data_IF_721389024062
#
_entry.id   IF_721389024062
#
_cell.length_a   1.000
_cell.length_b   1.000
_cell.length_c   1.000
_cell.angle_alpha   90.00
_cell.angle_beta   90.00
_cell.angle_gamma   90.00
#
_symmetry.space_group_name_H-M   'P 1'
#
loop_
_entity.id
_entity.type
_entity.pdbx_description
1 polymer ?
#
# COMPACT_ATOMS: atom_id res chain seq x y z
N UNK A 1 -1.04 12.22 9.91
CA UNK A 1 -1.71 11.70 10.02
C UNK A 1 -1.05 11.08 11.85
N UNK A 2 -2.50 10.47 12.43
CA UNK A 2 -1.66 10.05 13.92
C UNK A 2 -2.48 8.29 13.72
N UNK A 3 -1.52 7.35 13.26
CA UNK A 3 -2.23 6.44 13.32
C UNK A 3 -1.38 5.37 14.48
N UNK A 4 -2.58 4.71 14.75
CA UNK A 4 -2.33 3.71 15.85
C UNK A 4 -1.31 3.15 16.03
N UNK A 5 -0.77 2.57 16.76
CA UNK A 5 1.06 1.19 16.45
C UNK A 5 0.12 0.37 15.92
N UNK A 6 -0.68 -0.37 16.77
CA UNK A 6 -0.97 -1.42 16.50
C UNK A 6 -1.75 -1.89 14.58
N UNK A 7 -2.30 -0.89 14.04
CA UNK A 7 -2.69 -0.67 12.89
C UNK A 7 -1.33 -0.21 11.70
N UNK A 8 -0.27 -0.40 12.27
CA UNK A 8 1.17 0.45 11.24
C UNK A 8 1.27 -0.55 10.67
N UNK A 9 1.38 -0.59 8.98
CA UNK A 9 1.83 -1.75 8.08
C UNK A 9 3.25 0.17 7.55
N UNK A 10 3.99 -0.66 7.34
CA UNK A 10 5.37 0.33 6.45
C UNK A 10 5.77 -0.03 5.76
N UNK A 11 5.92 0.09 4.21
CA UNK A 11 6.50 -0.17 3.09
C UNK A 11 7.60 0.70 2.91
N UNK A 12 8.96 0.09 3.27
CA UNK A 12 10.61 0.49 2.85
C UNK A 12 10.98 -0.05 1.72
N UNK A 13 12.24 0.63 1.39
CA UNK A 13 12.95 0.01 0.55
C UNK A 13 14.29 0.19 0.45
N UNK A 14 15.39 -0.50 -0.47
CA UNK A 14 16.60 0.11 -0.40
C UNK A 14 16.68 1.09 -1.41
N UNK A 15 15.89 1.23 -2.74
CA UNK A 15 16.04 1.62 -3.51
C UNK A 15 15.51 1.80 -4.80
N UNK A 16 15.05 2.75 -5.89
CA UNK A 16 14.21 3.27 -6.46
C UNK A 16 15.17 4.04 -8.07
N UNK A 17 14.07 2.57 -8.86
CA UNK A 17 14.43 3.04 -10.26
C UNK A 17 12.81 3.71 -11.02
N UNK A 18 13.60 4.42 -11.60
CA UNK A 18 12.38 5.42 -12.25
C UNK A 18 12.55 4.59 -13.41
N UNK A 19 11.67 4.03 -14.48
CA UNK A 19 11.71 3.54 -15.76
C UNK A 19 11.07 4.35 -16.76
N UNK A 20 9.52 4.88 -15.88
CA UNK A 20 8.53 5.47 -16.84
C UNK A 20 8.28 6.54 -16.19
N UNK A 21 7.69 7.63 -16.53
CA UNK A 21 7.03 8.49 -15.88
C UNK A 21 6.26 8.49 -14.46
N UNK A 22 5.55 7.18 -15.03
CA UNK A 22 4.33 7.21 -14.04
C UNK A 22 4.53 5.96 -12.71
N UNK A 23 5.54 5.37 -12.97
CA UNK A 23 6.15 4.27 -12.31
C UNK A 23 7.58 4.05 -11.67
N UNK A 24 7.19 3.77 -10.82
CA UNK A 24 8.72 3.42 -9.62
C UNK A 24 8.72 2.31 -9.03
N UNK A 25 9.53 1.70 -9.75
CA UNK A 25 10.12 0.80 -9.21
C UNK A 25 11.04 0.50 -7.78
N UNK A 26 10.56 -0.27 -6.48
CA UNK A 26 11.49 -0.18 -4.96
C UNK A 26 12.06 -1.80 -5.22
N UNK A 27 13.65 -1.13 -5.00
CA UNK A 27 14.18 -2.72 -5.29
C UNK A 27 14.24 -2.50 -3.63
N UNK A 28 14.39 -4.02 -3.26
CA UNK A 28 14.54 -4.20 -1.92
C UNK A 28 13.04 -3.82 -0.80
N UNK A 29 12.28 -4.15 -1.79
CA UNK A 29 11.25 -3.23 -1.11
C UNK A 29 10.24 -4.50 0.01
N UNK A 30 9.94 -4.63 1.14
CA UNK A 30 9.23 -4.56 2.32
C UNK A 30 8.25 -4.17 3.42
N UNK A 31 7.50 -5.20 3.59
CA UNK A 31 6.63 -4.74 5.00
C UNK A 31 7.17 -4.91 5.86
N UNK A 32 7.06 -3.98 6.67
CA UNK A 32 7.71 -3.98 8.71
C UNK A 32 5.92 -3.28 9.25
N UNK A 33 6.00 -3.91 10.65
CA UNK A 33 4.83 -3.04 11.44
C UNK A 33 4.34 -4.12 12.48
N UNK A 34 4.12 -3.66 13.23
CA UNK A 34 3.39 -4.92 14.28
C UNK A 34 1.98 -5.63 13.53
N UNK A 35 1.38 -4.72 12.62
CA UNK A 35 0.08 -5.58 11.84
C UNK A 35 0.65 -6.20 11.46
N UNK A 36 1.65 -7.03 11.09
CA UNK A 36 1.79 -8.53 10.23
C UNK A 36 2.13 -9.57 11.27
N UNK A 37 2.08 -8.77 12.50
CA UNK A 37 2.23 -10.30 13.76
C UNK A 37 0.73 -10.72 13.64
N UNK A 38 -0.73 -9.94 13.26
CA UNK A 38 -1.88 -10.35 13.18
C UNK A 38 -2.38 -10.60 11.36
N UNK A 39 -1.78 -9.92 10.71
CA UNK A 39 -1.66 -10.57 9.22
C UNK A 39 -1.73 -11.89 9.13
N UNK A 40 -2.94 -12.34 7.58
CA UNK A 40 -2.57 -13.86 7.41
C UNK A 40 -0.98 -13.51 6.56
N UNK A 41 -0.42 -14.14 6.02
CA UNK A 41 0.20 -14.79 4.90
C UNK A 41 -0.49 -13.59 3.72
N UNK A 42 -0.02 -12.79 3.29
CA UNK A 42 -0.12 -12.04 1.86
C UNK A 42 -0.20 -12.49 0.57
N UNK A 43 -0.96 -12.62 -0.57
CA UNK A 43 -1.01 -13.13 -2.03
C UNK A 43 0.56 -13.04 -2.72
N UNK A 44 1.00 -14.14 -3.24
CA UNK A 44 2.23 -13.63 -3.91
C UNK A 44 2.11 -12.61 -5.27
N UNK A 45 0.66 -12.53 -5.52
CA UNK A 45 0.58 -11.73 -6.76
C UNK A 45 -0.59 -10.43 -6.48
N UNK A 46 -0.23 -9.64 -6.11
CA UNK A 46 -1.03 -8.83 -5.57
C UNK A 46 -1.01 -7.23 -5.26
N UNK A 47 -2.03 -6.43 -5.02
CA UNK A 47 -1.64 -4.72 -4.70
C UNK A 47 -2.76 -4.22 -3.93
N UNK A 48 -2.30 -3.08 -3.49
CA UNK A 48 -2.76 -1.71 -2.71
C UNK A 48 -2.90 -0.96 -3.46
N UNK A 49 -4.06 -0.31 -3.21
CA UNK A 49 -4.53 1.15 -3.69
C UNK A 49 -4.23 1.78 -2.38
N UNK A 50 -3.41 3.33 -2.66
CA UNK A 50 -3.00 3.66 -1.42
C UNK A 50 -3.66 5.73 -1.64
N UNK A 51 -3.63 5.94 -0.89
CA UNK A 51 -4.65 7.39 -0.25
C UNK A 51 -3.15 8.10 -0.03
N UNK A 52 -2.83 8.91 -1.19
CA UNK A 52 -1.72 9.90 -0.45
C UNK A 52 -2.50 11.25 -0.63
N UNK A 53 -4.03 11.52 -0.46
CA UNK A 53 -4.52 13.03 -0.54
C UNK A 53 -4.22 13.75 0.62
N UNK A 54 -4.13 12.33 1.53
CA UNK A 54 -4.25 14.01 2.86
C UNK A 54 -2.16 14.19 2.93
N UNK A 55 -1.65 14.50 2.05
CA UNK A 55 -0.27 15.02 2.29
C UNK A 55 -0.49 16.27 1.80
N UNK A 56 -0.52 16.99 2.74
CA UNK A 56 -1.13 18.26 2.56
C UNK A 56 -0.07 19.31 2.63
N UNK A 57 0.93 18.63 2.63
CA UNK A 57 2.31 19.60 3.02
C UNK A 57 3.34 19.14 1.94
N UNK A 58 3.25 18.18 1.70
CA UNK A 58 4.23 18.21 0.44
C UNK A 58 3.83 18.54 -0.87
N UNK A 59 2.28 18.45 -1.11
CA UNK A 59 1.82 18.95 -2.56
C UNK A 59 1.11 20.09 -2.61
N UNK A 60 0.94 21.03 -3.28
CA UNK A 60 -0.08 21.84 -3.42
C UNK A 60 -1.49 21.64 -3.61
N UNK A 61 -2.23 21.88 -2.72
CA UNK A 61 -3.18 22.14 -2.58
C UNK A 61 -4.18 21.44 -4.12
N UNK A 62 -4.16 19.81 -4.18
CA UNK A 62 -4.51 19.53 -5.34
C UNK A 62 -6.48 19.04 -5.54
N UNK A 63 -6.51 19.82 -6.91
CA UNK A 63 -8.13 19.53 -6.98
C UNK A 63 -8.48 17.99 -6.89
N UNK A 64 -7.62 16.95 -6.96
CA UNK A 64 -7.74 15.88 -7.45
C UNK A 64 -7.52 14.70 -6.23
N UNK A 65 -7.85 13.86 -5.84
CA UNK A 65 -7.22 12.66 -5.14
C UNK A 65 -5.87 12.53 -5.62
N UNK A 66 -4.88 12.51 -4.64
CA UNK A 66 -3.68 11.48 -5.07
C UNK A 66 -3.59 9.92 -4.59
N UNK A 67 -4.09 8.91 -5.60
CA UNK A 67 -3.92 7.60 -5.52
C UNK A 67 -2.52 6.95 -6.16
N UNK A 68 -2.26 5.86 -5.78
CA UNK A 68 -0.94 5.35 -6.33
C UNK A 68 -1.37 4.11 -6.20
N UNK A 69 -0.83 3.17 -6.67
CA UNK A 69 -1.34 1.49 -6.69
C UNK A 69 0.05 0.96 -6.96
N UNK A 70 0.11 0.61 -5.67
CA UNK A 70 1.38 -0.50 -5.03
C UNK A 70 0.98 -1.88 -5.82
N UNK A 71 2.52 -2.01 -6.46
CA UNK A 71 1.87 -3.76 -7.08
C UNK A 71 3.64 -4.67 -6.60
N UNK A 72 3.29 -5.74 -6.38
CA UNK A 72 4.52 -6.74 -6.59
C UNK A 72 4.18 -8.21 -7.38
N UNK A 73 4.73 -9.08 -7.40
CA UNK A 73 5.44 -10.43 -7.68
C UNK A 73 6.25 -11.28 -7.18
N UNK A 74 5.54 -11.79 -6.16
CA UNK A 74 6.14 -12.82 -5.19
C UNK A 74 6.78 -12.26 -3.89
N UNK A 75 6.70 -12.49 -2.62
CA UNK A 75 7.08 -12.53 -1.47
C UNK A 75 7.94 -13.74 -0.97
N UNK A 76 8.91 -13.10 -0.03
CA UNK A 76 9.63 -13.85 0.82
C UNK A 76 9.66 -13.44 2.24
N UNK A 77 9.13 -14.12 3.04
CA UNK A 77 9.09 -14.25 4.38
C UNK A 77 10.40 -14.22 5.13
N UNK A 78 11.09 -12.97 5.85
CA UNK A 78 12.01 -13.82 6.83
C UNK A 78 12.51 -12.53 8.11
N UNK A 79 12.18 -13.17 8.96
CA UNK A 79 12.09 -12.43 10.53
C UNK A 79 10.40 -12.33 10.26
N UNK A 80 10.42 -10.63 10.80
CA UNK A 80 9.36 -9.87 11.21
C UNK A 80 9.30 -9.05 9.67
N UNK A 81 9.59 -9.26 8.47
CA UNK A 81 9.42 -8.82 7.27
C UNK A 81 9.02 -9.66 6.54
N UNK A 82 8.17 -9.04 5.50
CA UNK A 82 7.15 -9.09 3.90
C UNK A 82 8.14 -9.02 2.80
N UNK A 83 9.52 -9.42 2.28
CA UNK A 83 9.90 -8.70 1.17
C UNK A 83 9.08 -8.79 0.17
N UNK A 84 8.89 -8.21 -0.64
CA UNK A 84 7.96 -7.51 -2.27
C UNK A 84 8.98 -8.07 -3.52
N UNK A 85 8.73 -9.30 -4.19
CA UNK A 85 9.45 -9.22 -5.58
C UNK A 85 9.14 -8.35 -6.27
N UNK A 86 9.60 -7.93 -7.09
CA UNK A 86 9.12 -7.48 -8.77
C UNK A 86 8.40 -5.53 -8.39
N UNK A 87 8.59 -5.34 -6.54
CA UNK A 87 7.46 -4.30 -6.73
C UNK A 87 7.41 -3.13 -7.42
N UNK A 88 6.56 -2.54 -7.94
CA UNK A 88 6.59 -0.83 -8.03
C UNK A 88 5.71 -0.49 -7.76
N UNK A 89 5.71 1.05 -7.70
CA UNK A 89 4.17 2.03 -7.41
C UNK A 89 4.45 3.16 -8.54
N UNK A 90 2.61 3.03 -8.91
CA UNK A 90 1.93 3.35 -9.81
C UNK A 90 1.01 4.83 -9.51
N UNK A 91 1.84 5.70 -10.17
CA UNK A 91 0.57 6.81 -10.19
C UNK A 91 0.65 7.74 -11.18
N UNK A 92 -0.30 9.08 -11.35
CA UNK A 92 -0.20 9.76 -12.37
C UNK A 92 0.65 10.91 -11.93
N UNK A 93 1.19 11.10 -10.55
CA UNK A 93 1.57 12.12 -10.17
C UNK A 93 3.22 11.31 -8.96
N UNK A 94 3.36 10.06 -9.23
CA UNK A 94 4.49 9.28 -8.67
C UNK A 94 5.68 10.15 -9.21
N UNK A 95 5.80 10.20 -10.24
CA UNK A 95 7.72 10.88 -10.76
C UNK A 95 7.28 12.52 -11.34
N UNK A 96 6.49 13.15 -10.85
CA UNK A 96 6.23 14.45 -11.32
C UNK A 96 6.00 15.48 -10.14
N UNK A 97 5.99 15.02 -8.80
CA UNK A 97 5.65 16.33 -8.10
C UNK A 97 6.77 16.14 -7.51
N UNK A 98 7.41 14.97 -6.18
CA UNK A 98 8.50 14.33 -5.33
C UNK A 98 8.66 13.13 -5.55
N UNK A 99 10.08 13.38 -5.94
CA UNK A 99 10.05 11.68 -6.53
C UNK A 99 10.98 10.93 -5.11
N UNK A 100 10.19 9.91 -5.01
CA UNK A 100 10.71 8.95 -3.79
C UNK A 100 12.14 8.54 -3.71
N UNK A 101 12.71 9.10 -2.31
CA UNK A 101 13.96 8.83 -2.02
C UNK A 101 14.64 7.48 -1.87
N UNK A 102 16.00 7.12 -1.48
CA UNK A 102 15.63 6.03 -0.86
C UNK A 102 15.54 6.02 0.85
N UNK A 103 15.78 6.85 1.32
CA UNK A 103 15.75 7.44 2.75
C UNK A 103 13.85 7.07 3.31
N UNK A 104 13.37 7.52 2.12
CA UNK A 104 11.81 7.46 1.83
C UNK A 104 11.33 6.29 2.63
N UNK A 105 9.89 6.27 2.96
CA UNK A 105 9.14 5.43 3.17
C UNK A 105 7.39 5.52 3.32
N UNK A 106 6.38 4.49 3.67
CA UNK A 106 5.47 4.79 2.82
C UNK A 106 4.83 4.26 4.69
N UNK A 107 4.19 4.90 5.29
CA UNK A 107 2.94 4.32 6.73
C UNK A 107 1.99 4.19 5.78
N UNK A 108 1.26 2.76 5.78
CA UNK A 108 0.29 2.44 5.71
C UNK A 108 -0.95 2.40 7.12
N UNK A 109 -2.14 3.03 7.10
CA UNK A 109 -3.16 2.82 7.76
C UNK A 109 -3.76 1.58 7.77
N UNK A 110 -3.84 0.73 8.07
CA UNK A 110 -4.70 -0.74 8.48
C UNK A 110 -5.77 -0.69 8.98
N UNK A 111 -6.37 0.40 9.80
CA UNK A 111 -7.24 0.34 10.66
C UNK A 111 -8.81 0.64 9.53
N UNK A 112 -9.48 -0.87 10.21
CA UNK A 112 -10.79 -1.47 9.56
C UNK A 112 -10.50 -1.99 8.62
N UNK A 113 -9.56 -2.42 8.09
CA UNK A 113 -9.07 -3.84 7.47
C UNK A 113 -9.24 -5.56 7.82
N UNK A 114 -9.93 -5.30 8.98
CA UNK A 114 -10.16 -6.88 9.52
C UNK A 114 -11.01 -7.53 8.85
N UNK A 115 -10.33 -8.87 8.48
CA UNK A 115 -10.99 -9.48 7.39
C UNK A 115 -12.28 -10.30 7.88
N UNK A 116 -13.06 -9.71 8.73
CA UNK A 116 -14.64 -9.93 9.33
C UNK A 116 -15.27 -9.12 8.19
N UNK A 117 -15.28 -7.94 7.80
CA UNK A 117 -15.96 -7.47 7.25
C UNK A 117 -15.41 -7.41 5.71
N UNK A 118 -14.93 -8.46 5.16
CA UNK A 118 -14.86 -8.80 3.95
C UNK A 118 -15.62 -9.90 3.66
N UNK A 119 -15.92 -11.19 4.17
CA UNK A 119 -17.08 -11.86 4.23
C UNK A 119 -17.71 -11.99 2.59
N UNK A 120 -16.96 -12.91 1.25
CA UNK A 120 -17.84 -12.71 0.20
C UNK A 120 -19.58 -12.67 0.72
N UNK A 121 -20.65 -11.45 0.49
CA UNK A 121 -21.79 -11.39 0.38
C UNK A 121 -22.51 -12.19 -0.97
N UNK A 122 -23.19 -13.25 -0.71
CA UNK A 122 -23.83 -13.41 -1.99
C UNK A 122 -24.43 -12.85 -3.02
N UNK A 123 -23.74 -13.04 -4.14
CA UNK A 123 -24.16 -11.90 -5.51
C UNK A 123 -24.72 -12.73 -6.06
N UNK A 124 -25.43 -11.72 -7.08
CA UNK A 124 -26.38 -12.19 -8.09
C UNK A 124 -26.69 -13.26 -8.63
N UNK A 125 -27.92 -14.11 -8.44
CA UNK A 125 -27.70 -15.90 -9.06
C UNK A 125 -27.86 -15.49 -10.76
N UNK A 126 -26.96 -15.96 -11.41
CA UNK A 126 -26.53 -15.72 -12.78
C UNK A 126 -27.22 -16.82 -13.54
N UNK A 127 -27.25 -18.02 -12.71
CA UNK A 127 -28.23 -19.48 -12.98
C UNK A 127 -29.02 -20.06 -12.07
N UNK A 128 -29.42 -21.50 -12.41
CA UNK A 128 -30.11 -22.17 -11.17
C UNK A 128 -28.99 -22.78 -10.44
N UNK A 129 -28.41 -22.57 -9.04
CA UNK A 129 -27.27 -23.31 -8.25
C UNK A 129 -25.88 -21.77 -8.34
N UNK A 130 -25.74 -21.30 -9.43
CA UNK A 130 -24.71 -20.20 -9.73
C UNK A 130 -25.18 -18.92 -9.09
N UNK A 131 -23.81 -18.33 -8.05
CA UNK A 131 -24.21 -17.76 -7.82
C UNK A 131 -22.68 -16.39 -7.99
N UNK A 132 -22.80 -15.44 -8.83
CA UNK A 132 -21.47 -14.99 -8.92
C UNK A 132 -21.49 -14.15 -7.95
N UNK A 133 -20.15 -14.44 -7.56
CA UNK A 133 -19.68 -13.94 -5.78
C UNK A 133 -18.96 -12.49 -6.68
N UNK A 134 -19.40 -11.22 -5.70
CA UNK A 134 -19.48 -9.99 -6.11
C UNK A 134 -18.18 -10.02 -5.26
N UNK A 135 -16.60 -9.85 -5.76
CA UNK A 135 -15.75 -9.22 -4.88
C UNK A 135 -15.68 -7.46 -5.17
N UNK A 136 -17.07 -7.05 -4.49
CA UNK A 136 -16.61 -5.71 -4.53
C UNK A 136 -15.37 -5.23 -3.60
N UNK A 137 -14.69 -3.84 -3.67
CA UNK A 137 -13.72 -3.43 -3.35
C UNK A 137 -12.69 -3.64 -3.63
N UNK A 138 -12.06 -2.92 -4.56
CA UNK A 138 -10.68 -2.36 -4.83
C UNK A 138 -10.73 -1.76 -3.07
N UNK A 139 -9.89 -2.25 -2.37
CA UNK A 139 -9.34 -1.26 -1.03
C UNK A 139 -8.44 -0.06 -1.24
N UNK A 140 -9.13 0.41 -0.58
CA UNK A 140 -8.12 2.13 -0.38
C UNK A 140 -7.46 2.27 0.74
N UNK A 141 -6.28 2.48 1.53
CA UNK A 141 -5.37 2.26 2.56
C UNK A 141 -4.79 3.94 2.14
N UNK A 142 -5.39 4.47 3.52
CA UNK A 142 -4.92 5.89 3.59
C UNK A 142 -3.59 5.62 3.95
N UNK A 143 -2.48 6.35 3.31
CA UNK A 143 -1.08 6.46 3.54
C UNK A 143 -0.28 7.69 3.51
N UNK A 144 0.71 7.74 3.91
CA UNK A 144 1.83 8.62 3.75
C UNK A 144 2.81 8.35 3.20
N UNK A 145 3.78 9.52 2.89
CA UNK A 145 5.54 9.29 2.59
C UNK A 145 5.72 9.55 3.79
N UNK A 146 6.97 9.00 4.02
CA UNK A 146 7.48 9.59 5.53
C UNK A 146 9.05 9.89 4.96
N UNK A 147 9.66 11.12 5.59
CA UNK A 147 10.92 11.03 5.51
C UNK A 147 11.90 10.87 6.62
N UNK A 148 13.08 10.84 6.30
CA UNK A 148 14.23 10.24 7.62
C UNK A 148 14.14 11.51 8.46
N UNK A 149 14.36 12.29 8.74
CA UNK A 149 13.79 13.98 9.49
C UNK A 149 12.92 13.03 10.72
N UNK A 150 11.99 12.21 10.20
CA UNK A 150 10.66 12.36 10.97
C UNK A 150 11.21 11.04 12.09
N UNK A 151 11.66 10.16 11.61
CA UNK A 151 12.15 8.72 12.69
C UNK A 151 12.37 9.17 13.74
N UNK A 152 12.87 10.16 13.98
CA UNK A 152 13.54 11.23 15.59
C UNK A 152 12.22 11.43 16.69
N UNK A 153 11.15 11.58 16.09
CA UNK A 153 10.33 12.13 17.02
C UNK A 153 9.42 10.90 17.33
N UNK A 154 9.03 9.78 17.89
CA UNK A 154 8.38 8.39 17.57
C UNK A 154 9.19 7.87 18.54
#
# INVERSE_FOLDING_TARGET
MKVLPKYRLELRWKDVEYKTDDVAHLKGAYFTGPVLKHAAQINPEDHLLLDLTKQHVIFPPMADYYHVFLNWKGVEYKENKVYLKESWVRGKYVNTLEKLGKDDWILIDCKGHDTEDYAPRKGKRIAPGVHMQKYNHLLVYYAEVQKKEEESKY
#
